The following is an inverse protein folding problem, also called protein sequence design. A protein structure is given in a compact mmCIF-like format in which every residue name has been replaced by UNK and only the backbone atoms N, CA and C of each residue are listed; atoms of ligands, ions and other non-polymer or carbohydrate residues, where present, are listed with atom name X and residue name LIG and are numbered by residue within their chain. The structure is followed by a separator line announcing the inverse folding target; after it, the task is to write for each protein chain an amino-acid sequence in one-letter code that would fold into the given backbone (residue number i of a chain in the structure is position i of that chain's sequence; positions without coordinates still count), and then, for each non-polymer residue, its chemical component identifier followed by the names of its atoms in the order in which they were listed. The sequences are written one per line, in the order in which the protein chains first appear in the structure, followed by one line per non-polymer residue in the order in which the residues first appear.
data_IF_377156474950
#
_entry.id   IF_377156474950
#
_cell.length_a   1.000
_cell.length_b   1.000
_cell.length_c   1.000
_cell.angle_alpha   90.00
_cell.angle_beta   90.00
_cell.angle_gamma   90.00
#
_symmetry.space_group_name_H-M   'P 1'
#
loop_
_entity.id
_entity.type
_entity.pdbx_description
1 polymer ?
#
# COMPACT_ATOMS: atom_id res chain seq x y z
N UNK A 1 -6.98 -20.99 -15.83
CA UNK A 1 -5.86 -21.17 -15.15
C UNK A 1 -6.66 -19.74 -14.34
N UNK A 2 -6.83 -19.91 -12.73
CA UNK A 2 -7.52 -19.23 -12.37
C UNK A 2 -6.48 -18.11 -11.67
N UNK A 3 -6.63 -16.90 -11.99
CA UNK A 3 -5.58 -15.57 -11.75
C UNK A 3 -6.07 -15.43 -10.90
N UNK A 4 -5.18 -15.70 -9.44
CA UNK A 4 -4.94 -15.01 -8.28
C UNK A 4 -4.99 -13.81 -8.07
N UNK A 5 -5.95 -13.12 -7.86
CA UNK A 5 -6.06 -11.39 -7.55
C UNK A 5 -4.70 -11.47 -6.49
N UNK A 6 -3.52 -10.22 -6.96
CA UNK A 6 -2.53 -9.72 -6.04
C UNK A 6 -3.18 -8.87 -5.09
N UNK A 7 -3.27 -9.20 -3.73
CA UNK A 7 -3.89 -8.29 -3.16
C UNK A 7 -3.08 -7.78 -2.14
N UNK A 8 -2.90 -6.51 -1.05
CA UNK A 8 -2.06 -6.09 -0.04
C UNK A 8 -2.44 -7.01 0.74
N UNK A 9 -1.32 -7.60 1.68
CA UNK A 9 -1.57 -8.11 2.88
C UNK A 9 -1.06 -7.53 4.01
N UNK A 10 -1.30 -7.66 5.28
CA UNK A 10 -0.82 -7.41 6.63
C UNK A 10 0.40 -7.80 6.84
N UNK A 11 0.89 -8.98 6.85
CA UNK A 11 2.16 -9.50 6.10
C UNK A 11 3.20 -8.67 5.54
N UNK A 12 2.63 -8.38 4.27
CA UNK A 12 3.38 -7.28 3.50
C UNK A 12 3.94 -5.83 3.91
N UNK A 13 2.54 -4.96 4.55
CA UNK A 13 2.55 -4.43 5.32
C UNK A 13 3.26 -4.11 6.51
N UNK A 14 3.33 -5.11 7.24
CA UNK A 14 4.11 -5.32 8.34
C UNK A 14 6.15 -5.49 8.00
N UNK A 15 6.22 -6.54 6.63
CA UNK A 15 7.66 -6.23 6.42
C UNK A 15 7.97 -5.01 5.96
N UNK A 16 7.14 -4.16 5.46
CA UNK A 16 7.45 -2.85 4.40
C UNK A 16 7.62 -1.80 5.99
N UNK A 17 7.23 -2.00 7.02
CA UNK A 17 7.17 -1.42 8.18
C UNK A 17 8.33 -1.66 9.28
N UNK A 18 9.20 -2.57 8.67
CA UNK A 18 10.47 -2.83 9.53
C UNK A 18 11.67 -1.46 10.26
N UNK A 19 11.47 -0.30 9.20
CA UNK A 19 11.66 0.59 10.20
C UNK A 19 10.93 1.50 10.74
N UNK A 20 9.42 1.27 11.45
CA UNK A 20 8.87 1.44 12.46
C UNK A 20 8.93 0.50 13.57
N UNK A 21 9.96 -0.41 13.76
CA UNK A 21 9.36 -1.07 14.25
C UNK A 21 8.68 -2.13 14.12
N UNK A 22 8.26 -2.78 12.84
CA UNK A 22 6.83 -3.53 12.46
C UNK A 22 5.46 -3.31 13.27
N UNK A 23 5.78 -2.18 13.54
CA UNK A 23 4.23 -1.37 14.06
C UNK A 23 3.44 -0.53 12.60
N UNK A 24 2.05 -1.08 12.13
CA UNK A 24 1.46 -0.75 11.40
C UNK A 24 0.89 0.24 11.62
N UNK A 25 -0.35 0.34 12.70
CA UNK A 25 -1.26 1.13 13.06
C UNK A 25 -0.37 2.54 12.97
N UNK A 26 0.63 3.02 13.71
CA UNK A 26 0.85 4.07 13.51
C UNK A 26 2.00 5.08 12.51
N UNK A 27 2.01 3.44 11.28
CA UNK A 27 2.95 3.91 10.05
C UNK A 27 1.98 5.64 9.37
N UNK A 28 2.79 6.30 9.31
CA UNK A 28 2.76 7.44 8.61
C UNK A 28 3.27 7.58 6.58
N UNK A 29 3.54 6.49 6.91
CA UNK A 29 4.60 6.51 5.26
C UNK A 29 5.15 5.25 5.49
N UNK A 30 4.73 4.47 3.90
CA UNK A 30 4.75 2.89 3.30
C UNK A 30 5.36 3.02 1.65
N UNK A 31 6.62 2.61 1.65
CA UNK A 31 6.57 1.91 0.24
C UNK A 31 6.29 0.86 -0.10
N UNK A 32 4.92 0.63 -1.06
CA UNK A 32 4.84 -0.83 -1.63
C UNK A 32 5.54 -1.21 -3.48
N UNK A 33 6.41 -0.52 -3.79
CA UNK A 33 6.90 -0.44 -5.34
C UNK A 33 6.94 -2.38 -5.47
N UNK A 34 6.78 -2.73 -6.62
CA UNK A 34 6.94 -3.88 -7.39
C UNK A 34 6.47 -5.25 -6.66
N UNK A 35 5.16 -5.23 -6.05
CA UNK A 35 4.69 -6.18 -5.55
C UNK A 35 3.37 -6.85 -6.37
N UNK A 36 3.68 -5.89 -7.91
CA UNK A 36 2.52 -7.03 -8.65
C UNK A 36 0.70 -6.61 -7.95
N UNK A 37 0.55 -5.26 -7.51
CA UNK A 37 -0.92 -5.29 -6.44
C UNK A 37 -1.39 -4.61 -7.79
N UNK A 38 -2.86 -5.51 -7.41
CA UNK A 38 -3.76 -5.31 -8.81
C UNK A 38 -4.84 -4.56 -7.88
N UNK A 39 -4.94 -4.93 -6.35
CA UNK A 39 -6.01 -4.22 -5.35
C UNK A 39 -5.21 -3.73 -4.10
N UNK A 40 -5.96 -2.35 -3.59
CA UNK A 40 -5.71 -2.10 -2.44
C UNK A 40 -6.54 -2.21 -1.63
N UNK A 41 -6.64 -3.29 -0.88
CA UNK A 41 -7.78 -3.00 0.31
C UNK A 41 -7.22 -3.06 1.76
N UNK A 42 -7.98 -2.67 2.75
CA UNK A 42 -7.73 -2.78 3.93
C UNK A 42 -6.58 -1.82 4.87
N UNK A 43 -6.23 -1.43 3.43
CA UNK A 43 -4.95 -0.48 4.64
C UNK A 43 -5.18 1.13 5.39
N UNK A 44 -6.39 1.19 5.09
CA UNK A 44 -7.66 1.96 5.94
C UNK A 44 -7.29 1.82 7.19
N UNK A 45 -7.65 0.31 7.66
CA UNK A 45 -7.93 -0.28 8.76
C UNK A 45 -5.97 -0.75 9.82
N UNK A 46 -5.45 -1.02 8.65
CA UNK A 46 -4.20 -0.99 9.30
C UNK A 46 -3.06 0.03 9.58
N UNK A 47 -3.20 1.04 8.36
CA UNK A 47 -2.31 1.88 8.73
C UNK A 47 -3.38 3.79 8.54
N UNK A 48 -3.91 3.81 9.77
CA UNK A 48 -4.90 4.59 10.31
C UNK A 48 -4.48 6.06 10.32
N UNK A 49 -3.30 6.26 10.33
CA UNK A 49 -2.26 7.27 10.76
C UNK A 49 -1.06 7.35 9.20
N UNK A 50 -1.84 7.03 7.88
CA UNK A 50 -0.97 6.69 7.10
C UNK A 50 -1.21 7.93 5.92
N UNK A 51 0.01 8.71 5.60
CA UNK A 51 -0.38 9.84 5.10
C UNK A 51 0.49 9.87 3.77
N UNK A 52 1.67 8.74 3.50
CA UNK A 52 2.38 8.94 2.45
C UNK A 52 2.28 7.32 1.92
N UNK A 53 2.41 7.08 0.48
CA UNK A 53 2.36 5.70 0.16
C UNK A 53 2.26 5.65 -1.01
N UNK A 54 3.43 4.76 -1.34
CA UNK A 54 4.64 4.67 -2.36
C UNK A 54 4.06 3.60 -3.94
N UNK A 55 3.65 3.80 -4.80
CA UNK A 55 3.06 2.19 -5.14
C UNK A 55 3.69 2.22 -6.81
N UNK A 56 5.02 2.80 -6.72
CA UNK A 56 5.63 2.25 -8.20
C UNK A 56 5.36 1.23 -8.77
N UNK A 57 5.36 0.72 -10.24
CA UNK A 57 5.71 -0.66 -10.65
C UNK A 57 4.50 -1.59 -10.39
N UNK A 58 3.42 -1.29 -10.10
CA UNK A 58 2.45 -2.10 -9.60
C UNK A 58 1.16 -2.55 -10.59
N UNK A 59 0.39 -3.22 -10.85
CA UNK A 59 -0.81 -3.74 -11.79
C UNK A 59 -2.05 -2.80 -11.54
N UNK A 60 -2.28 -2.31 -10.77
CA UNK A 60 -3.26 -1.15 -10.69
C UNK A 60 -4.32 -0.58 -11.55
N UNK A 61 -5.41 -1.24 -11.88
CA UNK A 61 -6.35 -1.24 -13.09
C UNK A 61 -6.66 0.34 -13.31
N UNK A 62 -7.20 0.79 -11.53
CA UNK A 62 -8.26 2.24 -11.33
C UNK A 62 -8.16 2.06 -10.29
N UNK A 63 -8.02 3.54 -9.40
CA UNK A 63 -7.90 3.50 -8.14
C UNK A 63 -8.91 4.54 -8.36
N UNK A 64 -9.56 3.77 -6.62
CA UNK A 64 -10.73 4.50 -6.10
C UNK A 64 -11.10 5.76 -5.60
N UNK A 65 -11.99 6.05 -6.05
CA UNK A 65 -11.97 7.65 -5.60
C UNK A 65 -12.00 8.11 -3.82
N UNK A 66 -11.59 7.09 -3.24
CA UNK A 66 -11.02 7.19 -2.05
C UNK A 66 -9.89 6.89 -1.50
N UNK A 67 -8.66 7.05 -2.20
CA UNK A 67 -7.40 7.00 -2.15
C UNK A 67 -6.82 8.36 -2.44
N UNK A 68 -7.69 9.12 -2.88
CA UNK A 68 -6.97 10.44 -3.59
C UNK A 68 -6.06 11.13 -2.63
N UNK A 69 -6.31 11.43 -1.12
CA UNK A 69 -5.69 11.44 -0.21
C UNK A 69 -4.18 11.05 0.00
N UNK A 70 -3.95 10.11 -0.48
CA UNK A 70 -2.61 9.75 -0.26
C UNK A 70 -1.90 10.36 -1.57
N UNK A 71 -0.86 10.56 -1.39
CA UNK A 71 0.11 11.40 -2.26
C UNK A 71 0.31 10.52 -3.46
N UNK A 72 -0.25 10.04 -4.64
CA UNK A 72 0.17 9.34 -5.26
C UNK A 72 1.30 10.20 -6.34
N UNK A 73 2.62 10.04 -6.52
CA UNK A 73 3.84 10.97 -7.12
C UNK A 73 4.11 12.40 -5.86
N UNK A 74 4.97 11.99 -5.27
CA UNK A 74 6.57 12.37 -5.40
C UNK A 74 7.74 11.39 -6.39
N UNK A 75 7.79 11.29 -6.82
CA UNK A 75 9.05 11.53 -7.81
C UNK A 75 8.69 11.80 -9.09
N UNK A 76 9.50 12.75 -9.95
CA UNK A 76 10.24 13.07 -11.30
C UNK A 76 11.02 12.24 -11.49
#
# INVERSE_FOLDING_TARGET
MTSTIFSVTEDLVRRRAEHNNCEIFSLEEISLHQQEIEKLEYLDKWCRDLKILYLQNNLIPKIGKHFLDINLQEFK
#
